data_IF_976228252052
#
_entry.id   IF_976228252052
#
_cell.length_a   1.000
_cell.length_b   1.000
_cell.length_c   1.000
_cell.angle_alpha   90.00
_cell.angle_beta   90.00
_cell.angle_gamma   90.00
#
_symmetry.space_group_name_H-M   'P 1'
#
loop_
_entity.id
_entity.type
_entity.pdbx_description
1 polymer ?
#
# COMPACT_ATOMS: atom_id res chain seq x y z
N UNK A 1 -11.08 -6.70 -23.42
CA UNK A 1 -10.00 -7.21 -22.10
C UNK A 1 -9.48 -5.88 -21.18
N UNK A 2 -10.19 -5.31 -20.37
CA UNK A 2 -9.73 -4.70 -19.31
C UNK A 2 -8.63 -4.83 -18.77
N UNK A 3 -7.69 -3.53 -18.56
CA UNK A 3 -6.48 -3.89 -18.35
C UNK A 3 -6.20 -3.08 -16.60
N UNK A 4 -5.41 -3.83 -16.11
CA UNK A 4 -5.57 -3.49 -14.59
C UNK A 4 -4.11 -3.01 -14.06
N UNK A 5 -3.86 -1.70 -13.57
CA UNK A 5 -2.62 -1.56 -13.28
C UNK A 5 -2.31 -0.93 -11.47
N UNK A 6 -1.71 -2.10 -10.76
CA UNK A 6 -1.64 -1.67 -9.39
C UNK A 6 -0.48 -0.88 -8.90
N UNK A 7 -0.76 0.27 -8.42
CA UNK A 7 -0.09 1.31 -7.62
C UNK A 7 0.51 0.86 -5.96
N UNK A 8 1.62 0.17 -6.35
CA UNK A 8 2.12 -0.08 -4.73
C UNK A 8 2.91 0.32 -4.01
N UNK A 9 3.15 0.55 -2.52
CA UNK A 9 4.18 1.49 -2.20
C UNK A 9 3.86 1.39 -0.63
N UNK A 10 4.78 1.68 0.16
CA UNK A 10 4.88 1.72 1.72
C UNK A 10 4.00 3.15 2.01
N UNK A 11 3.22 3.22 3.45
CA UNK A 11 2.20 4.18 3.68
C UNK A 11 3.24 5.53 3.85
N UNK A 12 2.57 6.47 3.16
CA UNK A 12 2.54 7.93 3.04
C UNK A 12 3.89 7.68 1.62
N UNK A 13 3.82 6.96 1.01
CA UNK A 13 4.80 7.10 -0.53
C UNK A 13 4.12 8.35 -1.15
N UNK A 14 2.88 8.46 -1.39
CA UNK A 14 2.45 9.01 -2.51
C UNK A 14 1.71 8.51 -3.77
N UNK A 15 1.31 7.14 -3.62
CA UNK A 15 0.55 6.56 -3.80
C UNK A 15 -0.31 7.65 -4.73
N UNK A 16 -1.70 7.65 -4.10
CA UNK A 16 -2.82 8.43 -4.37
C UNK A 16 -2.49 9.85 -5.40
N UNK A 17 -1.32 10.56 -4.68
CA UNK A 17 -1.24 11.44 -5.44
C UNK A 17 -0.67 11.41 -6.94
N UNK A 18 0.07 10.02 -7.51
CA UNK A 18 0.83 9.58 -8.74
C UNK A 18 -0.64 9.54 -9.39
N UNK A 19 -1.33 8.91 -8.41
CA UNK A 19 -3.04 8.27 -9.22
C UNK A 19 -3.73 9.10 -9.93
N UNK A 20 -3.80 10.34 -9.04
CA UNK A 20 -4.50 11.40 -9.11
C UNK A 20 -3.79 12.56 -10.64
N UNK A 21 -2.89 12.43 -10.87
CA UNK A 21 -1.74 13.19 -11.34
C UNK A 21 -2.11 12.13 -12.39
N UNK A 22 -1.68 10.54 -12.57
CA UNK A 22 -2.30 10.13 -13.90
C UNK A 22 -3.64 10.24 -14.55
N UNK A 23 -4.87 10.07 -13.68
CA UNK A 23 -6.37 10.38 -13.90
C UNK A 23 -6.39 11.43 -14.62
N UNK A 24 -5.81 12.98 -13.78
CA UNK A 24 -6.38 13.84 -14.57
C UNK A 24 -5.20 14.10 -15.99
N UNK A 25 -4.26 13.48 -15.95
CA UNK A 25 -3.65 13.83 -17.11
C UNK A 25 -2.99 12.60 -18.21
N UNK A 26 -3.73 11.66 -17.60
CA UNK A 26 -3.29 10.12 -18.67
C UNK A 26 -4.17 9.89 -19.49
N UNK A 27 -5.01 9.46 -18.04
CA UNK A 27 -6.62 8.50 -18.02
C UNK A 27 -7.90 9.10 -18.81
N UNK A 28 -7.69 10.53 -19.32
CA UNK A 28 -8.94 10.91 -19.93
C UNK A 28 -10.10 10.39 -20.84
N UNK A 29 -11.02 10.06 -20.56
CA UNK A 29 -11.92 9.31 -21.69
C UNK A 29 -12.22 7.66 -21.12
N UNK A 30 -11.24 7.40 -20.35
CA UNK A 30 -11.35 5.88 -19.89
C UNK A 30 -12.49 5.69 -18.85
N UNK A 31 -13.10 4.77 -18.94
CA UNK A 31 -13.71 4.22 -18.16
C UNK A 31 -13.37 3.43 -16.89
N UNK A 32 -12.81 4.36 -16.07
CA UNK A 32 -12.10 3.86 -14.95
C UNK A 32 -12.82 3.46 -13.52
N UNK A 33 -11.72 2.38 -12.88
CA UNK A 33 -12.89 2.09 -11.41
C UNK A 33 -11.27 2.12 -11.27
N UNK A 34 -11.57 2.82 -9.81
CA UNK A 34 -10.13 2.79 -8.42
C UNK A 34 -10.60 1.95 -7.66
N UNK A 35 -9.88 1.08 -7.22
CA UNK A 35 -10.12 0.15 -6.02
C UNK A 35 -9.03 0.49 -4.90
N UNK A 36 -9.80 1.35 -3.89
CA UNK A 36 -8.34 1.08 -2.87
C UNK A 36 -8.90 0.41 -1.17
N UNK A 37 -7.65 0.28 -0.69
CA UNK A 37 -7.40 -0.81 0.39
C UNK A 37 -6.81 -0.12 1.16
N UNK A 38 -7.56 0.17 1.92
CA UNK A 38 -6.97 1.02 3.44
C UNK A 38 -6.94 -0.18 4.39
N UNK A 39 -5.68 -0.07 5.12
CA UNK A 39 -5.91 -0.72 6.47
C UNK A 39 -6.16 0.16 7.64
N UNK A 40 -7.42 -0.31 8.21
CA UNK A 40 -7.89 0.29 9.11
C UNK A 40 -9.42 -0.04 8.31
N UNK A 41 -10.52 0.58 9.42
CA UNK A 41 -12.24 0.25 9.20
C UNK A 41 -12.37 1.75 8.65
N UNK A 42 -11.81 2.23 8.35
CA UNK A 42 -12.77 3.70 7.87
C UNK A 42 -11.65 4.38 6.81
N UNK A 43 -12.44 4.20 5.93
CA UNK A 43 -11.71 4.90 4.48
C UNK A 43 -11.98 6.20 4.11
N UNK A 44 -10.85 7.04 4.92
CA UNK A 44 -10.51 8.32 4.43
C UNK A 44 -10.05 9.12 3.36
N UNK A 45 -9.20 8.40 2.48
CA UNK A 45 -9.13 8.64 0.99
C UNK A 45 -10.10 8.81 0.27
N UNK A 46 -11.39 7.87 -0.08
CA UNK A 46 -12.00 7.77 -1.14
C UNK A 46 -13.18 8.88 -1.38
N UNK A 47 -13.14 10.02 -0.20
CA UNK A 47 -13.60 11.22 -0.46
C UNK A 47 -12.87 12.02 -1.50
N UNK A 48 -11.72 12.05 -1.55
CA UNK A 48 -10.87 13.00 -2.81
C UNK A 48 -11.14 12.85 -4.23
N UNK A 49 -11.40 11.51 -4.48
CA UNK A 49 -11.91 10.86 -6.16
C UNK A 49 -12.98 11.26 -6.36
N UNK A 50 -13.84 11.17 -5.72
CA UNK A 50 -15.15 11.38 -6.00
C UNK A 50 -15.66 12.63 -6.86
N UNK A 51 -14.82 13.29 -6.91
CA UNK A 51 -14.90 14.87 -6.86
C UNK A 51 -14.63 14.77 -8.29
N UNK A 52 -13.93 14.08 -9.11
CA UNK A 52 -13.20 13.56 -9.98
C UNK A 52 -14.14 13.09 -11.31
N UNK A 53 -15.20 12.20 -10.68
CA UNK A 53 -15.96 11.52 -11.46
C UNK A 53 -15.91 10.44 -11.58
N UNK A 54 -15.00 10.04 -11.21
CA UNK A 54 -14.49 8.72 -11.30
C UNK A 54 -15.29 7.43 -9.53
N UNK A 55 -15.53 6.17 -10.70
CA UNK A 55 -16.69 4.93 -10.30
C UNK A 55 -15.25 4.92 -8.50
N UNK A 56 -15.58 4.92 -7.89
CA UNK A 56 -14.41 4.73 -5.99
C UNK A 56 -15.15 3.54 -5.52
N UNK A 57 -14.49 2.41 -5.77
CA UNK A 57 -15.13 1.07 -4.87
C UNK A 57 -14.04 0.89 -3.46
N UNK A 58 -14.20 1.22 -2.67
CA UNK A 58 -13.57 1.11 -1.32
C UNK A 58 -14.04 -0.41 -1.00
N UNK A 59 -13.25 -1.31 -0.56
CA UNK A 59 -13.01 -2.38 0.15
C UNK A 59 -13.14 -2.06 1.41
N UNK A 60 -13.52 -2.45 2.25
CA UNK A 60 -13.67 -1.83 3.75
C UNK A 60 -13.77 -3.15 4.64
N UNK A 61 -13.40 -4.41 3.70
CA UNK A 61 -13.26 -5.71 4.35
C UNK A 61 -12.16 -6.14 4.52
N UNK A 62 -10.93 -5.68 5.78
CA UNK A 62 -9.82 -6.49 5.78
C UNK A 62 -8.85 -6.56 4.45
N UNK A 63 -7.44 -6.08 4.88
CA UNK A 63 -6.18 -6.65 3.66
C UNK A 63 -6.38 -7.42 2.90
N UNK A 64 -6.16 -6.83 1.82
CA UNK A 64 -6.13 -8.26 0.55
C UNK A 64 -5.03 -9.31 1.10
N UNK A 65 -4.34 -8.93 2.04
CA UNK A 65 -3.26 -9.94 2.56
C UNK A 65 -3.58 -11.07 3.34
N UNK A 66 -4.76 -11.12 3.85
CA UNK A 66 -4.85 -11.34 5.15
C UNK A 66 -5.53 -13.13 5.17
N UNK A 67 -6.67 -12.79 4.96
CA UNK A 67 -7.82 -14.13 4.24
C UNK A 67 -9.27 -14.09 3.51
N UNK A 68 -8.33 -13.34 2.37
CA UNK A 68 -9.60 -12.86 1.14
C UNK A 68 -9.10 -12.89 -0.15
N UNK A 69 -8.04 -13.85 -0.57
CA UNK A 69 -7.84 -13.58 -2.75
C UNK A 69 -9.10 -13.90 -2.58
N UNK A 70 -9.56 -15.39 -2.16
CA UNK A 70 -10.94 -15.29 -2.75
C UNK A 70 -12.12 -14.11 -2.43
N UNK A 71 -12.16 -13.54 -1.47
CA UNK A 71 -13.35 -12.25 -1.73
C UNK A 71 -13.27 -11.19 -2.44
N UNK A 72 -11.60 -11.05 -2.46
CA UNK A 72 -11.00 -9.83 -3.74
C UNK A 72 -10.74 -10.31 -4.97
N UNK A 73 -11.14 -11.47 -5.03
CA UNK A 73 -11.15 -12.19 -6.59
C UNK A 73 -12.48 -11.78 -6.99
N UNK A 74 -13.39 -12.26 -6.23
CA UNK A 74 -14.90 -12.16 -6.24
C UNK A 74 -15.16 -10.58 -6.29
N UNK A 75 -14.88 -9.70 -5.74
CA UNK A 75 -14.95 -8.56 -5.68
C UNK A 75 -15.12 -7.77 -7.42
N UNK A 76 -13.40 -8.32 -7.77
CA UNK A 76 -13.05 -7.84 -8.72
C UNK A 76 -13.68 -8.41 -10.12
N UNK A 77 -14.05 -9.34 -10.05
CA UNK A 77 -15.38 -10.00 -11.00
C UNK A 77 -16.28 -9.29 -10.70
N UNK A 78 -16.94 -8.71 -9.54
CA UNK A 78 -17.73 -8.04 -9.69
C UNK A 78 -18.27 -6.74 -10.22
N UNK A 79 -17.09 -6.32 -9.86
CA UNK A 79 -16.48 -4.93 -10.81
C UNK A 79 -16.34 -4.74 -11.95
N UNK A 80 -15.84 -6.01 -12.50
CA UNK A 80 -15.86 -6.15 -14.20
C UNK A 80 -17.14 -6.33 -14.77
N UNK A 81 -17.72 -7.34 -14.13
CA UNK A 81 -19.54 -7.54 -14.32
C UNK A 81 -20.43 -6.11 -14.32
N UNK A 82 -20.04 -5.66 -13.57
CA UNK A 82 -21.62 -4.67 -13.21
C UNK A 82 -21.21 -3.23 -13.82
N UNK A 83 -19.35 -3.16 -13.94
CA UNK A 83 -19.16 -1.79 -14.34
C UNK A 83 -18.45 -1.75 -15.59
N UNK A 84 -18.18 -3.21 -15.94
CA UNK A 84 -17.37 -2.85 -17.57
C UNK A 84 -15.85 -2.10 -17.83
N UNK A 85 -15.18 -2.17 -17.18
CA UNK A 85 -14.25 -0.65 -17.19
C UNK A 85 -13.43 -0.83 -18.32
N UNK A 86 -13.16 -0.24 -19.24
CA UNK A 86 -11.48 -0.43 -19.96
C UNK A 86 -10.61 -0.41 -18.74
N UNK A 87 -10.49 -0.10 -18.00
CA UNK A 87 -9.31 0.17 -16.77
C UNK A 87 -9.53 -0.03 -15.71
N UNK A 88 -9.28 -0.77 -14.57
CA UNK A 88 -9.01 -0.73 -13.04
C UNK A 88 -7.40 -0.55 -12.40
N UNK A 89 -7.77 0.94 -11.56
CA UNK A 89 -6.01 1.13 -10.85
C UNK A 89 -6.78 -0.12 -9.42
N UNK A 90 -5.34 -0.02 -9.34
CA UNK A 90 -5.86 -1.10 -7.80
C UNK A 90 -4.65 -0.02 -6.88
N UNK A 91 -5.08 0.00 -5.63
CA UNK A 91 -3.81 1.28 -4.53
C UNK A 91 -4.49 -0.22 -3.42
N UNK A 92 -3.66 -0.97 -3.19
CA UNK A 92 -3.13 -1.91 -2.25
C UNK A 92 -2.83 -0.83 -0.58
N UNK A 93 -3.25 -1.50 0.27
CA UNK A 93 -2.81 -1.47 1.52
C UNK A 93 -1.31 -0.66 1.46
N UNK A 94 -0.66 0.37 2.24
CA UNK A 94 0.73 0.12 2.09
C UNK A 94 1.48 -0.55 2.71
N UNK A 95 0.77 -1.67 3.46
CA UNK A 95 1.36 -2.49 4.26
C UNK A 95 1.29 -3.69 3.68
N UNK A 96 0.42 -4.33 2.41
CA UNK A 96 0.45 -4.97 1.42
C UNK A 96 1.46 -5.72 0.82
N UNK A 97 2.03 -7.16 0.86
CA UNK A 97 2.90 -7.43 -0.48
C UNK A 97 1.92 -7.32 -1.78
N UNK A 98 2.73 -6.84 -2.70
CA UNK A 98 2.57 -6.20 -3.78
C UNK A 98 2.28 -8.08 -4.42
N UNK A 99 3.60 -9.16 -4.53
CA UNK A 99 3.57 -10.73 -4.79
C UNK A 99 1.85 -11.00 -4.18
N UNK A 100 0.99 -11.13 -3.14
CA UNK A 100 -0.53 -11.69 -3.12
C UNK A 100 -1.33 -10.64 -3.73
N UNK A 101 -1.01 -9.39 -4.00
CA UNK A 101 -2.19 -8.68 -5.08
C UNK A 101 -1.77 -9.12 -6.13
N UNK A 102 -0.79 -9.59 -7.13
CA UNK A 102 -0.71 -9.76 -8.36
C UNK A 102 -0.95 -10.98 -8.51
N UNK A 103 -0.93 -12.02 -7.73
CA UNK A 103 -1.48 -13.53 -7.47
C UNK A 103 -3.14 -13.13 -7.63
N UNK A 104 -3.41 -12.34 -6.63
CA UNK A 104 -5.25 -12.59 -6.87
C UNK A 104 -5.71 -12.33 -8.21
N UNK A 105 -4.47 -10.90 -8.80
CA UNK A 105 -5.05 -10.92 -10.22
C UNK A 105 -4.91 -11.90 -11.21
N UNK A 106 -3.70 -12.42 -11.06
CA UNK A 106 -3.97 -13.40 -12.12
C UNK A 106 -4.63 -14.69 -12.13
N UNK A 107 -5.22 -15.14 -10.91
CA UNK A 107 -6.44 -16.25 -10.51
C UNK A 107 -7.57 -15.59 -10.50
N UNK A 108 -8.06 -14.86 -11.45
CA UNK A 108 -9.02 -13.89 -11.92
C UNK A 108 -9.72 -15.03 -12.97
N UNK A 109 -10.79 -15.60 -13.20
CA UNK A 109 -11.38 -15.90 -14.27
C UNK A 109 -11.95 -15.41 -15.29
N UNK A 110 -11.42 -13.97 -15.55
CA UNK A 110 -11.77 -13.10 -16.38
C UNK A 110 -10.90 -12.31 -17.43
N UNK A 111 -11.46 -11.63 -18.80
CA UNK A 111 -10.87 -10.99 -19.30
C UNK A 111 -10.22 -9.93 -19.15
N UNK A 112 -9.03 -10.07 -18.41
CA UNK A 112 -8.18 -8.82 -17.78
C UNK A 112 -6.90 -9.37 -18.43
N UNK A 113 -5.92 -7.73 -18.66
CA UNK A 113 -5.11 -7.97 -18.86
C UNK A 113 -3.76 -7.03 -17.32
N UNK A 114 -3.05 -7.07 -16.89
CA UNK A 114 -1.79 -7.19 -15.81
C UNK A 114 -1.23 -5.75 -16.51
N UNK A 115 -1.75 -4.93 -16.38
CA UNK A 115 -0.66 -3.78 -17.51
C UNK A 115 0.74 -3.49 -17.04
N UNK A 116 0.50 -2.78 -15.46
CA UNK A 116 1.99 -2.39 -14.55
C UNK A 116 1.44 -2.80 -13.41
N UNK A 117 2.80 -3.16 -12.29
CA UNK A 117 2.62 -3.16 -11.03
C UNK A 117 3.72 -2.29 -10.57
N UNK A 118 3.74 -1.08 -10.32
CA UNK A 118 4.41 -0.03 -9.38
C UNK A 118 4.30 0.02 -8.00
N UNK A 119 5.57 0.53 -7.41
CA UNK A 119 5.72 0.69 -6.36
C UNK A 119 6.46 1.66 -6.30
N UNK A 120 5.94 2.94 -5.35
CA UNK A 120 5.71 4.45 -5.10
C UNK A 120 6.79 4.06 -4.12
N UNK A 121 7.91 5.07 -4.16
CA UNK A 121 9.01 5.01 -2.71
C UNK A 121 8.78 6.34 -2.29
N UNK A 122 9.20 6.56 -1.19
CA UNK A 122 9.89 7.82 -0.52
C UNK A 122 11.25 7.94 -0.84
N UNK A 123 12.12 8.50 -1.62
CA UNK A 123 13.59 8.98 -1.62
C UNK A 123 14.04 9.03 0.16
N UNK A 124 13.48 9.62 0.68
CA UNK A 124 13.57 9.90 2.31
C UNK A 124 13.86 8.54 2.71
N UNK A 125 12.83 7.73 3.20
CA UNK A 125 12.25 6.78 3.44
C UNK A 125 12.83 5.41 3.22
N UNK A 126 13.38 5.32 2.49
CA UNK A 126 14.06 4.16 1.37
C UNK A 126 14.77 3.04 2.49
N UNK A 127 16.24 3.95 2.75
CA UNK A 127 16.66 3.29 3.57
C UNK A 127 16.13 2.58 5.30
N UNK A 128 15.27 3.89 5.81
CA UNK A 128 14.31 3.39 7.15
C UNK A 128 13.68 2.10 6.53
N UNK A 129 12.97 2.03 5.70
CA UNK A 129 11.63 1.49 5.75
C UNK A 129 12.73 0.22 5.15
N UNK A 130 13.64 -0.37 4.20
CA UNK A 130 14.27 -1.72 4.25
C UNK A 130 14.86 -2.31 4.66
N UNK A 131 15.71 -1.28 6.72
CA UNK A 131 15.53 -2.30 7.23
C UNK A 131 14.77 -2.32 8.46
N UNK A 132 13.68 -1.64 8.40
CA UNK A 132 12.30 -1.72 9.20
C UNK A 132 11.40 -2.74 9.30
N UNK A 133 11.13 -2.66 7.89
CA UNK A 133 10.26 -3.28 7.51
C UNK A 133 10.10 -4.24 6.18
N UNK A 134 11.65 -4.66 6.26
CA UNK A 134 11.63 -6.09 5.02
C UNK A 134 10.94 -6.66 4.55
N UNK A 135 10.07 -7.70 5.35
CA UNK A 135 9.06 -8.33 4.76
C UNK A 135 8.39 -7.74 3.73
N UNK A 136 7.55 -6.49 4.32
CA UNK A 136 6.34 -6.08 3.12
C UNK A 136 7.32 -4.92 2.34
N UNK A 137 7.90 -4.36 2.78
CA UNK A 137 8.61 -3.10 1.91
C UNK A 137 9.65 -3.68 0.68
N UNK A 138 10.56 -4.98 1.17
CA UNK A 138 11.31 -5.21 0.02
C UNK A 138 10.23 -5.93 -1.09
N UNK A 139 9.43 -7.22 -0.30
CA UNK A 139 7.99 -7.44 -1.34
C UNK A 139 7.81 -6.40 -2.67
N UNK A 140 7.15 -4.96 -1.88
CA UNK A 140 6.96 -4.34 -3.00
C UNK A 140 7.68 -3.59 -3.99
N UNK A 141 8.74 -3.94 -3.51
CA UNK A 141 10.12 -3.28 -4.55
C UNK A 141 10.84 -4.25 -5.15
N UNK A 142 10.78 -5.82 -5.03
CA UNK A 142 11.79 -6.88 -5.52
C UNK A 142 10.44 -7.33 -6.45
N UNK A 143 8.76 -6.93 -6.39
CA UNK A 143 8.25 -7.35 -7.25
C UNK A 143 7.55 -6.56 -8.07
N UNK A 144 8.28 -4.96 -8.03
CA UNK A 144 7.62 -4.12 -8.86
C UNK A 144 8.31 -4.01 -10.55
N UNK A 145 7.21 -4.25 -11.36
CA UNK A 145 7.62 -3.86 -12.96
C UNK A 145 7.82 -2.50 -12.78
N UNK A 146 8.10 -1.55 -12.35
CA UNK A 146 8.50 0.21 -12.12
C UNK A 146 8.65 0.65 -10.91
N UNK A 147 9.49 1.24 -10.71
CA UNK A 147 9.60 2.03 -8.93
C UNK A 147 9.46 3.64 -9.39
N UNK A 148 8.48 4.28 -9.09
CA UNK A 148 8.58 5.43 -9.26
C UNK A 148 8.96 6.44 -7.58
N UNK A 149 10.36 7.00 -7.48
CA UNK A 149 10.27 7.56 -6.03
C UNK A 149 9.81 8.99 -6.58
N UNK A 150 8.98 9.44 -5.20
CA UNK A 150 8.51 10.46 -4.84
C UNK A 150 9.54 11.38 -4.01
N UNK A 151 9.07 12.83 -3.59
CA UNK A 151 9.61 13.48 -2.92
C UNK A 151 11.70 13.60 -2.89
N UNK A 152 11.33 13.79 -4.63
CA UNK A 152 13.17 13.89 -5.02
C UNK A 152 13.06 14.98 -5.52
N UNK A 153 12.30 16.03 -5.07
CA UNK A 153 12.78 17.81 -5.70
C UNK A 153 13.05 18.38 -4.36
N UNK A 154 14.25 18.71 -4.53
CA UNK A 154 14.93 19.24 -3.59
C UNK A 154 16.36 18.35 -2.92
N UNK A 155 16.36 17.07 -3.10
CA UNK A 155 17.06 15.89 -2.42
C UNK A 155 18.29 16.05 -2.92
N UNK A 156 19.33 16.02 -2.28
CA UNK A 156 20.98 16.07 -3.10
C UNK A 156 20.76 14.83 -3.85
N UNK A 157 22.12 14.82 -4.45
CA UNK A 157 22.40 14.06 -5.60
C UNK A 157 22.77 12.53 -4.74
N UNK A 158 23.59 12.69 -3.66
CA UNK A 158 24.48 11.67 -2.90
C UNK A 158 23.31 10.88 -2.54
N UNK A 159 22.15 11.98 -1.84
CA UNK A 159 21.31 11.12 -1.18
C UNK A 159 20.56 9.99 -2.07
N UNK A 160 19.85 10.80 -3.61
CA UNK A 160 19.26 10.11 -4.21
C UNK A 160 19.74 8.73 -5.18
N UNK A 161 21.13 8.93 -5.13
CA UNK A 161 22.01 8.11 -5.51
C UNK A 161 21.89 6.68 -4.61
N UNK A 162 22.17 6.75 -3.07
CA UNK A 162 22.18 6.03 -2.43
C UNK A 162 21.17 5.32 -2.36
N UNK A 163 19.46 6.29 -2.28
CA UNK A 163 18.30 5.56 -2.34
C UNK A 163 18.24 4.55 -3.75
N UNK A 164 18.57 5.07 -4.80
CA UNK A 164 18.34 4.45 -6.13
C UNK A 164 19.28 2.96 -6.10
N UNK A 165 20.75 2.78 -4.90
CA UNK A 165 21.68 2.08 -5.29
C UNK A 165 20.84 0.55 -4.02
N UNK A 166 20.06 1.02 -2.89
CA UNK A 166 19.64 0.11 -2.28
C UNK A 166 18.26 -0.68 -2.78
N UNK A 167 17.53 0.29 -3.71
CA UNK A 167 16.43 -0.59 -5.03
C UNK A 167 17.02 -1.61 -5.66
N UNK A 168 18.32 -1.06 -6.25
CA UNK A 168 18.67 -2.00 -7.17
C UNK A 168 19.30 -3.21 -6.36
N UNK A 169 19.45 -3.52 -5.51
CA UNK A 169 19.92 -4.38 -4.96
C UNK A 169 18.88 -5.47 -4.64
N UNK A 170 17.65 -4.52 -4.53
CA UNK A 170 16.80 -5.19 -4.33
C UNK A 170 15.49 -5.93 -5.97
N UNK A 171 15.92 -5.04 -6.85
CA UNK A 171 15.60 -4.88 -7.87
C UNK A 171 16.52 -4.62 -9.02
N UNK A 172 17.17 -5.45 -9.98
CA UNK A 172 18.01 -5.02 -10.58
C UNK A 172 17.58 -4.19 -11.88
N UNK A 173 16.25 -4.70 -12.24
CA UNK A 173 15.67 -4.92 -13.48
C UNK A 173 14.92 -3.49 -13.40
N UNK A 174 13.87 -3.83 -12.78
CA UNK A 174 12.96 -2.63 -12.96
C UNK A 174 13.02 -0.73 -13.71
N UNK A 175 12.79 -0.35 -14.01
CA UNK A 175 12.87 1.10 -14.37
C UNK A 175 12.96 2.04 -13.23
N UNK A 176 13.66 2.75 -12.45
CA UNK A 176 13.61 3.57 -11.72
C UNK A 176 13.14 4.93 -11.45
N UNK A 177 12.22 5.65 -11.78
CA UNK A 177 11.77 7.64 -12.10
C UNK A 177 12.62 7.99 -11.07
N UNK A 178 13.47 8.68 -11.14
CA UNK A 178 14.24 9.40 -10.18
C UNK A 178 13.56 11.01 -10.09
N UNK A 179 13.49 11.33 -11.37
CA UNK A 179 13.10 12.83 -11.87
C UNK A 179 11.76 13.37 -11.18
N UNK A 180 11.92 14.75 -10.15
CA UNK A 180 10.42 14.93 -9.52
C UNK A 180 9.28 15.18 -10.70
N UNK A 181 8.32 14.45 -9.90
CA UNK A 181 6.69 14.53 -11.06
C UNK A 181 6.36 15.96 -11.49
N UNK A 182 6.29 17.26 -10.99
CA UNK A 182 6.15 18.19 -11.41
C UNK A 182 7.35 18.59 -12.66
N UNK A 183 8.41 18.23 -12.77
CA UNK A 183 9.01 17.52 -14.14
C UNK A 183 8.84 17.16 -15.15
N UNK A 184 7.74 16.16 -15.22
CA UNK A 184 7.09 14.95 -16.01
C UNK A 184 5.88 15.31 -16.31
N UNK A 185 5.64 15.14 -17.35
CA UNK A 185 4.06 14.68 -17.87
C UNK A 185 3.91 13.39 -17.40
N UNK A 186 2.64 12.89 -18.26
CA UNK A 186 2.29 11.81 -17.31
C UNK A 186 2.22 10.81 -18.12
N UNK A 187 2.52 11.52 -19.36
CA UNK A 187 2.90 10.09 -20.98
C UNK A 187 4.18 9.76 -20.36
N UNK A 188 5.29 10.71 -20.26
CA UNK A 188 6.42 10.50 -19.59
C UNK A 188 6.17 9.15 -18.46
N UNK A 189 6.11 9.30 -17.33
CA UNK A 189 5.59 8.11 -16.30
C UNK A 189 5.01 7.19 -16.75
N UNK A 190 3.49 6.76 -17.95
CA UNK A 190 3.07 5.76 -17.89
C UNK A 190 3.96 5.06 -18.75
N UNK A 191 4.83 5.50 -20.10
CA UNK A 191 5.82 5.24 -20.84
C UNK A 191 6.96 4.64 -19.52
N UNK A 192 7.19 5.31 -18.73
CA UNK A 192 8.28 4.72 -17.46
C UNK A 192 7.66 3.17 -17.25
N UNK A 193 7.01 3.31 -16.54
CA UNK A 193 6.07 2.29 -16.15
C UNK A 193 5.78 1.18 -17.02
N UNK A 194 5.17 1.23 -17.95
CA UNK A 194 4.10 0.67 -19.16
C UNK A 194 5.67 -0.31 -19.98
N UNK A 195 6.61 -0.09 -20.25
CA UNK A 195 7.86 -0.25 -20.96
C UNK A 195 8.29 -1.40 -21.18
N UNK A 196 7.69 -2.46 -20.35
CA UNK A 196 8.22 -4.18 -19.84
C UNK A 196 7.66 -4.79 -20.23
N UNK A 197 7.13 -5.43 -21.29
CA UNK A 197 6.63 -6.47 -21.79
C UNK A 197 7.63 -7.68 -21.21
N UNK A 198 8.92 -7.69 -21.28
CA UNK A 198 9.65 -8.66 -21.03
C UNK A 198 9.78 -9.16 -19.58
N UNK A 199 10.19 -7.67 -18.67
CA UNK A 199 10.11 -7.86 -17.14
C UNK A 199 8.44 -8.31 -16.73
N UNK A 200 7.33 -7.61 -16.99
CA UNK A 200 6.18 -7.92 -16.50
C UNK A 200 6.05 -9.19 -17.02
N UNK A 201 6.58 -9.80 -17.49
CA UNK A 201 6.17 -11.32 -17.71
C UNK A 201 7.21 -12.02 -16.95
N UNK A 202 8.21 -12.32 -17.31
CA UNK A 202 9.26 -12.88 -15.77
C UNK A 202 8.80 -12.50 -14.43
N UNK A 203 8.54 -11.28 -14.00
CA UNK A 203 8.08 -10.81 -12.73
C UNK A 203 6.76 -12.28 -12.80
N UNK A 204 5.86 -11.99 -13.33
CA UNK A 204 4.60 -13.10 -13.21
C UNK A 204 4.64 -14.51 -13.13
N UNK A 205 6.12 -15.00 -13.76
CA UNK A 205 6.30 -16.27 -13.84
C UNK A 205 7.06 -16.71 -12.54
N UNK A 206 8.02 -15.68 -11.76
CA UNK A 206 8.57 -15.49 -10.55
C UNK A 206 7.47 -16.26 -9.59
N UNK A 207 6.82 -15.29 -9.72
CA UNK A 207 5.80 -15.58 -8.25
C UNK A 207 4.64 -16.39 -8.57
N UNK A 208 4.75 -16.90 -9.32
CA UNK A 208 4.14 -18.35 -10.09
C UNK A 208 5.20 -19.34 -9.61
N UNK A 209 6.02 -19.26 -9.79
CA UNK A 209 7.19 -20.56 -8.98
C UNK A 209 7.44 -20.45 -7.78
N UNK A 210 7.30 -19.23 -6.98
CA UNK A 210 7.27 -19.54 -5.60
C UNK A 210 6.47 -19.96 -4.63
N UNK A 211 4.66 -20.26 -5.58
CA UNK A 211 3.92 -20.83 -5.01
C UNK A 211 4.02 -22.20 -5.40
N UNK A 212 4.37 -22.82 -6.53
CA UNK A 212 4.69 -23.93 -6.79
C UNK A 212 5.89 -24.90 -6.05
N UNK A 213 7.07 -23.84 -5.10
CA UNK A 213 7.77 -24.77 -4.26
C UNK A 213 7.43 -24.97 -3.31
N UNK A 214 5.83 -24.51 -2.78
CA UNK A 214 5.44 -24.24 -1.30
C UNK A 214 4.41 -25.77 -1.30
N UNK A 215 4.24 -26.24 -2.06
CA UNK A 215 3.68 -27.42 -2.02
C UNK A 215 3.86 -29.30 -2.41
N UNK A 216 5.08 -28.78 -2.65
CA UNK A 216 6.03 -30.48 -2.69
C UNK A 216 7.41 -30.71 -1.67
N UNK A 217 7.47 -30.90 -0.80
CA UNK A 217 7.98 -32.04 0.03
C UNK A 217 7.99 -33.23 -0.51
N UNK A 218 8.59 -33.05 -1.72
CA UNK A 218 8.31 -34.62 -2.61
C UNK A 218 9.77 -35.55 -2.11
N UNK A 219 9.60 -35.95 -0.78
CA UNK A 219 10.78 -37.07 -0.35
C UNK A 219 10.43 -38.39 -0.76
N UNK A 220 10.77 -38.43 -1.98
CA UNK A 220 10.94 -39.46 -2.56
C UNK A 220 12.37 -40.19 -2.41
N UNK A 221 12.54 -41.14 -1.51
CA UNK A 221 13.24 -42.37 -1.82
C UNK A 221 12.63 -43.31 -1.20
N UNK A 222 12.58 -44.46 -3.12
CA UNK A 222 12.23 -45.74 -2.82
C UNK A 222 13.68 -46.12 -2.31
N UNK A 223 13.39 -47.02 -1.04
CA UNK A 223 13.99 -48.16 -0.28
C UNK A 223 13.32 -48.79 0.65
N UNK A 224 13.36 -50.13 -0.03
CA UNK A 224 12.96 -51.11 0.81
C UNK A 224 13.91 -51.31 2.05
N UNK A 225 13.51 -51.19 2.86
CA UNK A 225 14.18 -52.24 4.25
C UNK A 225 13.42 -52.17 5.65
N UNK A 226 12.55 -53.26 6.09
CA UNK A 226 12.21 -53.07 7.30
C UNK A 226 13.11 -53.04 8.37
N UNK A 227 12.47 -52.10 9.42
CA UNK A 227 12.79 -52.42 11.02
C UNK A 227 12.03 -51.38 11.81
N UNK A 228 11.45 -51.86 12.65
CA UNK A 228 10.66 -51.25 14.09
C UNK A 228 11.41 -49.52 14.66
N UNK A 229 10.20 -48.72 15.08
CA UNK A 229 9.87 -47.70 16.02
C UNK A 229 11.26 -47.05 16.98
N UNK A 230 10.43 -45.56 16.15
CA UNK A 230 11.70 -45.02 17.38
C UNK A 230 10.79 -43.50 16.96
N UNK A 231 10.25 -42.65 17.65
CA UNK A 231 9.55 -41.25 17.79
C UNK A 231 10.52 -40.46 17.05
N UNK A 232 9.58 -39.37 16.96
CA UNK A 232 10.33 -37.89 16.35
C UNK A 232 11.02 -37.77 15.15
N UNK A 233 10.60 -37.56 14.13
CA UNK A 233 10.92 -36.37 13.15
C UNK A 233 10.45 -35.34 13.66
N UNK A 234 10.48 -34.20 14.09
CA UNK A 234 10.36 -32.72 14.38
C UNK A 234 10.83 -32.02 13.32
N UNK A 235 10.12 -31.85 11.94
CA UNK A 235 10.83 -30.95 11.25
C UNK A 235 9.49 -29.79 10.96
N UNK A 236 9.71 -29.29 12.02
CA UNK A 236 9.34 -27.95 12.29
C UNK A 236 10.22 -26.73 11.47
N UNK A 237 10.07 -26.57 10.40
CA UNK A 237 10.22 -25.02 10.15
C UNK A 237 9.40 -24.61 9.86
N UNK A 238 9.08 -23.61 10.83
CA UNK A 238 7.85 -22.52 10.43
C UNK A 238 8.34 -22.19 10.21
N UNK A 239 8.50 -21.59 9.09
CA UNK A 239 8.57 -20.53 8.16
C UNK A 239 7.06 -18.98 8.59
N UNK A 240 7.23 -18.86 9.87
CA UNK A 240 6.13 -17.78 10.22
C UNK A 240 5.53 -16.33 9.00
N UNK A 241 4.87 -17.11 8.20
CA UNK A 241 4.48 -15.88 7.15
C UNK A 241 3.62 -14.97 8.42
N UNK A 242 4.72 -13.88 9.02
CA UNK A 242 3.89 -12.57 9.66
C UNK A 242 3.05 -12.35 8.14
N UNK A 243 1.66 -12.41 8.82
CA UNK A 243 0.60 -11.31 8.43
C UNK A 243 0.79 -9.99 8.41
N UNK A 244 0.18 -8.93 7.27
CA UNK A 244 0.58 -7.99 7.99
C UNK A 244 -0.30 -7.20 9.28
N UNK A 245 -1.25 -7.82 8.94
CA UNK A 245 -2.23 -7.71 10.50
C UNK A 245 -1.92 -8.42 11.96
N UNK A 246 -0.48 -8.95 11.53
CA UNK A 246 -0.02 -9.92 12.78
C UNK A 246 1.40 -8.79 13.30
N UNK A 247 1.83 -8.08 12.02
CA UNK A 247 2.47 -6.84 12.70
C UNK A 247 2.50 -5.63 13.03
N UNK A 248 1.25 -4.80 11.95
CA UNK A 248 0.27 -3.97 11.85
C UNK A 248 -0.70 -4.08 12.25
N UNK A 249 -1.14 -3.30 13.40
CA UNK A 249 -2.83 -2.76 13.96
C UNK A 249 -3.00 -1.19 13.57
N UNK A 250 -4.26 -1.31 13.11
CA UNK A 250 -4.55 0.40 12.73
C UNK A 250 -6.00 0.54 14.22
N UNK A 251 -5.71 2.00 15.02
CA UNK A 251 -6.99 2.55 15.44
C UNK A 251 -7.41 3.25 14.72
N UNK A 252 -8.87 3.81 15.40
CA UNK A 252 -9.58 4.27 14.81
C UNK A 252 -9.97 5.09 15.93
N UNK A 253 -10.57 6.32 15.59
CA UNK A 253 -11.74 7.01 16.77
C UNK A 253 -12.94 7.99 15.66
N UNK A 254 -13.73 7.61 15.83
CA UNK A 254 -15.04 8.82 15.55
C UNK A 254 -15.10 9.29 16.57
N UNK A 255 -15.39 11.09 16.38
CA UNK A 255 -15.40 11.92 17.18
C UNK A 255 -16.30 12.96 17.06
N UNK A 256 -17.26 13.42 17.97
CA UNK A 256 -17.41 14.95 17.58
C UNK A 256 -16.71 16.18 18.57
N UNK A 257 -15.58 16.01 18.67
CA UNK A 257 -14.85 17.14 19.50
C UNK A 257 -14.34 17.68 18.70
N UNK A 258 -14.47 19.35 18.37
CA UNK A 258 -13.36 20.28 17.83
C UNK A 258 -11.75 20.43 18.39
N UNK A 259 -11.44 20.70 17.30
CA UNK A 259 -9.91 21.11 17.29
C UNK A 259 -9.55 21.99 16.59
N UNK A 260 -8.36 22.76 16.92
CA UNK A 260 -8.00 23.61 16.09
C UNK A 260 -6.66 22.95 15.31
N UNK A 261 -6.03 23.67 14.18
CA UNK A 261 -4.90 23.04 13.75
C UNK A 261 -4.14 23.14 14.44
N UNK A 262 -3.52 24.35 15.41
CA UNK A 262 -2.11 23.82 16.13
C UNK A 262 -2.44 22.77 17.12
N UNK A 263 -3.81 22.50 17.61
CA UNK A 263 -3.61 21.14 18.24
C UNK A 263 -3.74 20.14 17.43
N UNK A 264 -4.19 19.76 16.05
CA UNK A 264 -3.63 18.93 15.21
C UNK A 264 -2.56 18.66 15.17
N UNK A 265 -1.58 19.76 15.00
CA UNK A 265 -0.34 19.63 14.51
C UNK A 265 0.66 19.16 15.76
N UNK A 266 0.43 19.79 16.80
CA UNK A 266 0.82 19.34 18.05
C UNK A 266 0.83 17.98 18.66
N UNK A 267 -0.23 17.88 18.11
CA UNK A 267 -0.51 15.88 18.45
C UNK A 267 0.06 14.83 17.52
N UNK A 268 0.38 15.53 16.41
CA UNK A 268 0.52 14.92 15.96
C UNK A 268 2.25 14.63 15.97
N UNK A 269 2.90 15.68 16.00
CA UNK A 269 4.79 16.11 16.52
C UNK A 269 4.86 14.80 17.64
N UNK A 270 3.64 15.13 18.47
CA UNK A 270 3.58 13.81 19.87
C UNK A 270 4.00 12.85 19.65
N UNK A 271 3.82 12.45 18.41
CA UNK A 271 3.39 10.47 17.99
C UNK A 271 5.25 10.45 17.82
N UNK A 272 6.02 10.91 17.81
CA UNK A 272 7.60 10.94 17.40
C UNK A 272 8.32 10.52 18.42
N UNK A 273 7.96 10.66 19.84
CA UNK A 273 8.27 10.08 21.05
C UNK A 273 7.98 8.92 20.88
N UNK A 274 7.45 7.70 20.57
CA UNK A 274 7.40 6.48 21.22
C UNK A 274 6.46 6.11 21.55
N UNK A 275 5.69 7.06 22.47
CA UNK A 275 5.13 6.56 23.55
C UNK A 275 3.74 6.21 22.78
N UNK A 276 3.36 6.13 21.98
CA UNK A 276 2.26 5.65 21.27
C UNK A 276 2.69 4.15 20.01
N UNK A 277 3.37 3.51 20.38
CA UNK A 277 4.03 2.89 19.53
C UNK A 277 4.80 3.07 18.37
N UNK A 278 5.18 2.38 17.61
CA UNK A 278 5.61 2.51 16.31
C UNK A 278 4.70 3.47 14.92
N UNK A 279 4.49 4.35 15.54
CA UNK A 279 3.40 4.91 14.81
C UNK A 279 3.72 5.65 13.29
N UNK A 280 3.03 4.73 12.16
CA UNK A 280 3.48 4.66 10.59
C UNK A 280 2.88 6.27 10.19
N UNK A 281 1.34 5.96 9.78
CA UNK A 281 0.50 6.83 9.51
C UNK A 281 -0.69 7.35 9.89
N UNK A 282 -0.81 8.64 10.06
CA UNK A 282 -1.90 9.07 10.53
C UNK A 282 -2.86 10.01 9.69
N UNK A 283 -4.00 9.52 9.40
CA UNK A 283 -4.96 10.76 8.85
C UNK A 283 -6.09 10.83 9.66
N UNK A 284 -6.80 12.24 9.45
CA UNK A 284 -8.07 12.21 9.94
C UNK A 284 -8.52 13.29 8.92
N UNK A 285 -9.97 13.76 9.64
CA UNK A 285 -11.08 14.55 9.15
C UNK A 285 -11.80 15.17 10.44
N UNK A 286 -11.57 16.40 11.07
CA UNK A 286 -12.34 16.48 12.31
C UNK A 286 -12.94 17.84 11.74
N UNK A 287 -13.90 18.03 12.69
CA UNK A 287 -14.53 19.58 12.83
C UNK A 287 -13.55 20.59 13.45
N UNK A 288 -13.46 21.52 13.37
CA UNK A 288 -12.86 23.06 13.94
C UNK A 288 -13.20 23.50 14.46
N UNK A 289 -12.86 24.10 15.74
CA UNK A 289 -13.35 24.97 16.66
C UNK A 289 -14.32 26.52 15.42
N UNK A 290 -13.77 26.98 14.58
CA UNK A 290 -13.93 27.70 13.63
C UNK A 290 -15.11 28.08 12.80
N UNK A 291 -15.69 26.17 12.85
CA UNK A 291 -16.77 25.74 11.66
C UNK A 291 -16.22 25.28 11.20
N UNK A 292 -14.90 25.05 10.05
CA UNK A 292 -14.46 24.76 8.77
C UNK A 292 -14.39 23.42 9.77
N UNK A 293 -13.34 22.66 8.36
CA UNK A 293 -13.16 21.01 9.23
C UNK A 293 -11.28 21.31 8.17
N UNK A 294 -10.83 20.28 9.46
CA UNK A 294 -9.13 20.27 9.51
C UNK A 294 -9.17 18.78 8.56
N UNK A 295 -8.30 18.84 7.88
CA UNK A 295 -8.05 17.37 7.21
C UNK A 295 -6.46 17.57 7.42
N UNK A 296 -5.74 15.96 7.95
CA UNK A 296 -4.42 15.80 8.23
C UNK A 296 -4.00 14.47 8.16
N UNK A 297 -2.51 14.78 7.84
CA UNK A 297 -2.12 12.92 7.12
C UNK A 297 -0.38 13.31 7.50
N UNK A 298 -0.41 12.62 8.09
CA UNK A 298 1.17 12.32 9.12
C UNK A 298 1.69 10.77 8.98
N UNK A 299 3.67 11.44 8.46
CA UNK A 299 4.28 9.79 8.83
C UNK A 299 5.40 10.20 9.75
N UNK A 300 6.16 9.94 10.56
CA UNK A 300 7.35 9.89 10.64
C UNK A 300 8.49 11.36 10.59
N UNK A 301 8.03 12.14 11.32
CA UNK A 301 8.89 13.49 11.44
C UNK A 301 8.10 14.57 9.88
N UNK A 302 6.71 14.32 9.77
CA UNK A 302 6.23 14.99 8.48
C UNK A 302 4.44 15.00 8.90
N UNK A 303 3.96 16.27 9.11
CA UNK A 303 2.86 16.61 9.23
C UNK A 303 2.41 17.60 8.54
N UNK A 304 1.51 16.70 7.91
CA UNK A 304 0.35 17.92 6.84
C UNK A 304 -1.26 17.81 7.11
N UNK A 305 -1.37 19.25 7.73
CA UNK A 305 -2.56 20.12 8.34
C UNK A 305 -2.85 21.18 7.39
N UNK A 306 -4.02 20.97 7.10
CA UNK A 306 -4.77 21.68 6.40
C UNK A 306 -6.30 22.03 6.67
N UNK A 307 -7.17 23.20 5.62
CA UNK A 307 -8.48 22.92 5.62
C UNK A 307 -9.40 22.05 4.50
N UNK A 308 -10.27 21.71 4.85
CA UNK A 308 -10.79 20.90 3.44
C UNK A 308 -12.29 20.59 3.57
N UNK A 309 -13.32 19.86 3.03
CA UNK A 309 -14.79 19.52 3.12
C UNK A 309 -15.04 19.09 4.42
N UNK A 310 -16.24 18.75 4.68
CA UNK A 310 -16.90 18.34 5.73
C UNK A 310 -17.32 16.98 5.69
N UNK A 311 -17.07 16.20 6.61
CA UNK A 311 -17.03 14.97 6.42
C UNK A 311 -18.72 14.73 7.87
N UNK A 312 -19.13 13.32 7.66
CA UNK A 312 -20.22 13.19 8.18
C UNK A 312 -19.77 13.31 9.88
N UNK A 313 -18.99 12.93 10.22
CA UNK A 313 -18.67 12.98 11.74
C UNK A 313 -17.05 13.12 11.94
N UNK A 314 -16.31 13.35 12.73
CA UNK A 314 -14.77 13.83 12.91
C UNK A 314 -14.08 12.02 12.88
N UNK A 315 -13.28 12.11 12.00
CA UNK A 315 -12.73 10.19 12.20
C UNK A 315 -11.34 10.66 12.14
N UNK A 316 -10.48 9.74 12.81
CA UNK A 316 -9.17 9.27 12.49
C UNK A 316 -8.51 8.06 12.64
N UNK A 317 -7.73 7.42 11.76
CA UNK A 317 -7.04 6.08 11.63
C UNK A 317 -5.37 6.59 12.11
N UNK A 318 -5.22 5.98 12.95
CA UNK A 318 -3.87 5.50 13.29
C UNK A 318 -2.78 4.06 12.98
N UNK A 319 -2.26 3.98 12.20
CA UNK A 319 -1.54 2.80 11.46
C UNK A 319 -0.20 2.48 12.03
N UNK A 320 -0.04 1.28 12.88
CA UNK A 320 1.23 1.08 13.29
C UNK A 320 1.45 0.03 13.74
N UNK A 321 2.96 -0.64 14.18
CA UNK A 321 3.00 -1.81 15.26
C UNK A 321 3.02 -1.18 16.58
N UNK A 322 2.45 -2.42 17.40
CA UNK A 322 2.48 -2.26 19.09
C UNK A 322 1.90 -0.85 19.38
N UNK A 323 0.85 -0.32 18.73
CA UNK A 323 0.42 0.80 18.94
C UNK A 323 -0.12 0.98 20.60
N UNK A 324 -0.24 1.91 21.75
CA UNK A 324 -0.76 2.18 22.80
C UNK A 324 -2.14 3.03 22.78
N UNK A 325 -3.05 2.21 22.34
CA UNK A 325 -4.36 2.67 22.41
C UNK A 325 -5.13 3.41 23.33
N UNK A 326 -4.61 3.31 24.21
CA UNK A 326 -4.85 3.83 25.52
C UNK A 326 -4.48 5.25 25.74
N UNK A 327 -3.20 5.30 25.31
CA UNK A 327 -2.59 6.67 24.73
C UNK A 327 -2.41 7.37 23.63
N UNK A 328 -2.90 6.66 22.68
CA UNK A 328 -3.72 7.37 21.16
C UNK A 328 -5.31 7.85 22.26
N UNK A 329 -6.03 7.29 22.87
CA UNK A 329 -6.84 7.29 23.08
C UNK A 329 -7.16 8.83 23.81
N UNK A 330 -6.43 9.08 24.74
CA UNK A 330 -5.96 9.94 25.61
C UNK A 330 -5.61 11.38 24.83
N UNK A 331 -4.44 11.15 23.66
CA UNK A 331 -4.36 12.15 23.42
C UNK A 331 -5.11 12.72 22.40
N UNK A 332 -5.62 12.20 21.58
CA UNK A 332 -7.19 13.03 20.97
C UNK A 332 -8.46 13.13 21.61
N UNK A 333 -8.30 12.50 22.66
CA UNK A 333 -10.04 12.76 23.61
C UNK A 333 -9.45 14.10 24.42
N UNK A 334 -10.66 15.04 24.09
CA UNK A 334 -10.69 16.04 24.76
C UNK A 334 -11.41 15.36 26.33
N UNK A 335 -10.30 15.74 27.43
CA UNK A 335 -11.16 15.16 28.63
C UNK A 335 -12.35 16.06 28.99
N UNK A 336 -13.71 15.55 29.49
CA UNK A 336 -14.54 16.66 29.82
C UNK A 336 -14.22 17.35 31.17
#
# INVERSE_FOLDING_TARGET
MTKITIFSGFLGAGKTTLIKKLIEEAYQGEKLVLIENEFGEIGIDGGFLKEAGIEVTEMNSGCICCSLVGDFGKALEKVLDEYHPTRILIEPSGVGKLSDVINAVKNLNADVELDAFVTVADVNKVRLYTKNFGEFYNNQIEHASAIVLSRTDGVDEARLQSAVALLRERNPKAPIVTTPWNQLTAAQLLDAMEQRDGLKAEMLEQVRHEHEHGEHCGCGHDHEHHHEHGEHCGCGHDHGHHHADEVFTSWVLETANRYTMEEIRTKLEAMDSGDYGAVLRVKGIVPSEDGTWIHFDYVPGEADVRTGGADYTGRLCVIGSQLNEAALAKLFGKEA
#
